data_IF_942569781938
#
_entry.id   IF_942569781938
#
_cell.length_a   1.000
_cell.length_b   1.000
_cell.length_c   1.000
_cell.angle_alpha   90.00
_cell.angle_beta   90.00
_cell.angle_gamma   90.00
#
_symmetry.space_group_name_H-M   'P 1'
#
loop_
_entity.id
_entity.type
_entity.pdbx_description
1 polymer ?
#
# COMPACT_ATOMS: atom_id res chain seq x y z
N UNK A 1 -1.27 -68.58 -72.21
CA UNK A 1 -1.67 -67.12 -72.60
C UNK A 1 -0.60 -66.22 -71.44
N UNK A 2 0.34 -65.65 -71.55
CA UNK A 2 1.21 -65.01 -71.66
C UNK A 2 1.33 -64.11 -70.34
N UNK A 3 2.25 -63.67 -69.78
CA UNK A 3 3.36 -62.79 -69.52
C UNK A 3 2.64 -61.27 -68.62
N UNK A 4 3.35 -61.36 -67.53
CA UNK A 4 4.72 -60.43 -66.90
C UNK A 4 3.84 -58.86 -67.48
N UNK A 5 4.03 -57.68 -66.25
CA UNK A 5 5.27 -57.44 -65.54
C UNK A 5 4.95 -56.76 -64.64
N UNK A 6 5.52 -55.96 -63.99
CA UNK A 6 5.92 -54.85 -62.88
C UNK A 6 6.27 -53.39 -63.28
N UNK A 7 5.86 -52.56 -62.76
CA UNK A 7 6.36 -51.24 -62.87
C UNK A 7 5.79 -50.12 -61.70
N UNK A 8 6.96 -49.49 -61.00
CA UNK A 8 6.52 -48.14 -60.01
C UNK A 8 5.93 -47.12 -60.32
N UNK A 9 5.66 -45.74 -59.13
CA UNK A 9 6.05 -44.33 -59.00
C UNK A 9 4.92 -43.49 -59.27
N UNK A 10 4.85 -43.19 -58.30
CA UNK A 10 4.62 -41.47 -57.51
C UNK A 10 3.87 -40.22 -58.19
N UNK A 11 2.98 -39.90 -57.65
CA UNK A 11 2.48 -38.25 -57.20
C UNK A 11 1.74 -37.56 -58.10
N UNK A 12 0.69 -37.02 -58.02
CA UNK A 12 -0.04 -35.67 -58.36
C UNK A 12 -0.80 -35.21 -57.02
N UNK A 13 -0.68 -34.12 -56.73
CA UNK A 13 -1.60 -33.45 -55.40
C UNK A 13 -2.71 -32.85 -56.21
N UNK A 14 -4.12 -32.86 -55.15
CA UNK A 14 -4.77 -31.31 -55.10
C UNK A 14 -5.09 -31.31 -53.81
N UNK A 15 -4.60 -29.99 -53.34
CA UNK A 15 -5.10 -29.46 -51.95
C UNK A 15 -5.89 -28.61 -52.07
N UNK A 16 -6.78 -28.58 -51.08
CA UNK A 16 -8.00 -27.93 -50.57
C UNK A 16 -7.54 -26.50 -50.13
N UNK A 17 -7.38 -25.46 -50.81
CA UNK A 17 -7.06 -24.15 -50.26
C UNK A 17 -7.64 -23.83 -49.17
N UNK A 18 -7.48 -23.66 -47.90
CA UNK A 18 -7.49 -22.57 -47.24
C UNK A 18 -6.29 -21.50 -46.34
N UNK A 19 -5.89 -20.12 -47.31
CA UNK A 19 -4.86 -19.20 -47.00
C UNK A 19 -5.51 -18.81 -45.59
N UNK A 20 -4.73 -18.99 -44.43
CA UNK A 20 -4.44 -18.20 -43.42
C UNK A 20 -2.62 -18.37 -43.33
N UNK A 21 -2.11 -17.02 -44.02
CA UNK A 21 -0.40 -17.02 -43.12
C UNK A 21 -0.29 -16.57 -42.32
N UNK A 22 0.40 -17.01 -41.48
CA UNK A 22 0.92 -16.80 -40.43
C UNK A 22 2.17 -17.97 -40.03
N UNK A 23 3.34 -16.68 -40.60
CA UNK A 23 4.63 -16.81 -39.82
C UNK A 23 5.18 -16.90 -38.74
N UNK A 24 5.23 -17.47 -37.99
CA UNK A 24 5.75 -17.44 -36.51
C UNK A 24 5.51 -18.66 -35.67
N UNK A 25 6.41 -19.49 -35.65
CA UNK A 25 6.12 -20.59 -34.09
C UNK A 25 6.14 -19.75 -33.39
N UNK A 26 4.99 -20.06 -32.90
CA UNK A 26 4.38 -19.45 -30.86
C UNK A 26 4.28 -20.40 -30.37
N UNK A 27 5.03 -21.22 -29.29
CA UNK A 27 4.36 -21.73 -28.70
C UNK A 27 3.88 -21.20 -27.53
N UNK A 28 2.34 -21.62 -27.37
CA UNK A 28 1.52 -21.09 -26.30
C UNK A 28 2.22 -21.51 -25.38
N UNK A 29 2.25 -20.85 -24.09
CA UNK A 29 2.96 -21.11 -22.68
C UNK A 29 1.31 -20.76 -22.02
N UNK A 30 0.62 -22.01 -21.49
CA UNK A 30 -0.15 -21.42 -20.56
C UNK A 30 0.02 -20.81 -19.65
N UNK A 31 -0.73 -20.33 -19.01
CA UNK A 31 -0.74 -19.19 -17.74
C UNK A 31 0.29 -20.02 -16.48
N UNK A 32 1.28 -19.41 -16.38
CA UNK A 32 2.14 -19.93 -15.43
C UNK A 32 2.75 -18.69 -15.10
N UNK A 33 2.69 -17.37 -14.55
CA UNK A 33 3.64 -16.30 -14.38
C UNK A 33 3.35 -16.23 -12.72
N UNK A 34 3.76 -17.18 -12.23
CA UNK A 34 4.15 -16.77 -10.70
C UNK A 34 5.18 -15.78 -10.38
N UNK A 35 4.44 -14.77 -10.96
CA UNK A 35 5.26 -13.31 -10.28
C UNK A 35 5.25 -13.80 -8.84
N UNK A 36 6.24 -13.18 -7.84
CA UNK A 36 5.67 -13.17 -6.50
C UNK A 36 4.72 -11.63 -6.91
N UNK A 37 3.37 -11.90 -6.23
CA UNK A 37 2.73 -10.62 -6.62
C UNK A 37 3.09 -10.14 -5.66
N UNK A 38 3.50 -8.60 -5.74
CA UNK A 38 3.85 -7.84 -4.82
C UNK A 38 2.43 -7.65 -3.74
N UNK A 39 2.72 -6.97 -3.02
CA UNK A 39 1.17 -6.75 -1.84
C UNK A 39 0.05 -6.20 -2.76
N UNK A 40 -0.92 -6.81 -2.48
CA UNK A 40 -2.32 -5.80 -3.27
C UNK A 40 -3.25 -5.47 -2.52
N UNK A 41 -3.67 -4.05 -3.13
CA UNK A 41 -4.49 -3.58 -2.11
C UNK A 41 -5.63 -4.48 -2.05
N UNK A 42 -6.50 -4.45 -0.93
CA UNK A 42 -7.48 -4.99 -0.38
C UNK A 42 -9.03 -4.42 -0.03
N UNK A 43 -8.40 -3.27 0.79
CA UNK A 43 -9.24 -2.60 1.49
C UNK A 43 -8.65 -1.50 2.41
N UNK A 44 -9.64 -0.66 3.14
CA UNK A 44 -9.21 0.60 3.63
C UNK A 44 -10.24 0.75 4.60
N UNK A 45 -9.89 1.33 5.70
CA UNK A 45 -10.54 2.50 6.78
C UNK A 45 -10.32 3.90 7.33
N UNK A 46 -11.35 4.35 8.19
CA UNK A 46 -10.63 5.34 8.76
C UNK A 46 -11.46 5.60 9.71
N UNK A 47 -11.36 6.53 11.09
CA UNK A 47 -11.53 7.16 11.60
C UNK A 47 -11.01 8.52 12.55
N UNK A 48 -11.88 9.05 13.01
CA UNK A 48 -11.64 10.57 13.72
C UNK A 48 -12.47 10.30 15.24
N UNK A 49 -11.53 10.64 16.37
CA UNK A 49 -12.09 11.20 17.48
C UNK A 49 -11.86 12.48 17.82
N UNK A 50 -13.11 13.24 17.78
CA UNK A 50 -12.97 15.28 17.99
C UNK A 50 -12.91 14.99 19.62
N UNK A 51 -13.06 14.35 20.43
CA UNK A 51 -13.16 14.82 21.69
C UNK A 51 -11.69 14.52 22.80
N UNK A 52 -11.37 14.98 23.55
CA UNK A 52 -10.14 14.87 24.49
C UNK A 52 -10.56 13.09 24.89
N UNK A 53 -9.44 12.40 24.46
CA UNK A 53 -9.46 11.38 24.72
C UNK A 53 -8.52 10.18 24.51
N UNK A 54 -8.22 9.20 25.59
CA UNK A 54 -7.42 7.97 25.34
C UNK A 54 -6.97 7.15 24.59
N UNK A 55 -7.85 7.04 23.50
CA UNK A 55 -7.71 6.51 22.57
C UNK A 55 -8.75 6.65 21.68
N UNK A 56 -8.38 6.17 20.65
CA UNK A 56 -9.03 5.90 18.68
C UNK A 56 -9.36 4.47 18.48
N UNK A 57 -10.80 4.35 17.58
CA UNK A 57 -11.39 2.97 17.27
C UNK A 57 -11.16 3.29 15.93
N UNK A 58 -10.43 2.27 15.00
CA UNK A 58 -10.09 2.00 13.52
C UNK A 58 -11.00 0.53 13.37
N UNK A 59 -12.06 0.51 12.80
CA UNK A 59 -12.68 -0.99 12.03
C UNK A 59 -12.03 -1.36 11.41
N UNK A 60 -11.62 -2.59 11.30
CA UNK A 60 -11.28 -3.59 10.64
C UNK A 60 -11.71 -3.72 9.40
N UNK A 61 -10.80 -3.38 8.41
CA UNK A 61 -10.64 -3.10 6.66
C UNK A 61 -11.70 -4.42 6.36
N UNK A 62 -12.61 -4.41 5.29
CA UNK A 62 -13.65 -5.45 4.68
C UNK A 62 -12.75 -6.35 4.17
N UNK A 63 -13.58 -7.40 4.03
CA UNK A 63 -12.77 -8.73 3.63
C UNK A 63 -11.01 -9.13 3.80
N UNK A 64 -10.66 -8.70 5.14
CA UNK A 64 -9.40 -9.09 5.54
C UNK A 64 -9.08 -10.65 5.91
N UNK A 65 -8.57 -11.05 5.90
CA UNK A 65 -8.18 -12.69 5.79
C UNK A 65 -6.71 -12.82 6.41
N UNK A 66 -6.61 -13.94 6.90
CA UNK A 66 -5.04 -14.73 7.65
C UNK A 66 -4.07 -14.59 6.18
N UNK A 67 -2.77 -13.71 7.05
CA UNK A 67 -1.49 -13.27 6.25
C UNK A 67 -2.17 -12.21 5.13
N UNK A 68 -2.88 -11.27 5.37
CA UNK A 68 -2.99 -9.97 4.96
C UNK A 68 -2.25 -9.01 5.61
N UNK A 69 -1.42 -7.87 5.19
CA UNK A 69 -0.81 -7.15 6.30
C UNK A 69 -1.61 -5.79 6.41
N UNK A 70 -1.91 -5.41 7.76
CA UNK A 70 -2.35 -4.02 7.66
C UNK A 70 -1.38 -3.00 7.89
N UNK A 71 -1.66 -1.86 7.53
CA UNK A 71 -0.61 -0.62 8.17
C UNK A 71 -2.13 0.46 8.58
N UNK A 72 -1.33 1.09 9.34
CA UNK A 72 -2.48 1.77 10.37
C UNK A 72 -1.65 3.19 10.38
N UNK A 73 -2.37 4.85 10.24
CA UNK A 73 -1.51 5.71 10.52
C UNK A 73 -2.62 6.18 11.38
N UNK A 74 -1.68 6.76 12.40
CA UNK A 74 -2.12 7.52 13.77
C UNK A 74 -1.82 8.85 13.89
N UNK A 75 -2.47 9.93 13.66
CA UNK A 75 -2.24 11.07 14.00
C UNK A 75 -2.68 11.47 15.33
N UNK A 76 -2.03 11.88 16.32
CA UNK A 76 -2.47 12.91 17.87
C UNK A 76 -2.11 14.18 17.56
N UNK A 77 -3.10 14.69 18.45
CA UNK A 77 -2.80 16.42 19.06
C UNK A 77 -2.69 16.46 20.35
N UNK A 78 -1.42 16.63 20.92
CA UNK A 78 -1.58 16.63 22.60
C UNK A 78 -0.75 17.63 23.06
N UNK A 79 -0.95 18.76 24.20
CA UNK A 79 0.43 19.54 24.27
C UNK A 79 1.33 18.93 25.34
N UNK A 80 1.34 17.85 25.41
CA UNK A 80 2.59 16.77 26.02
C UNK A 80 3.49 16.60 24.90
N UNK A 81 4.33 16.46 24.78
CA UNK A 81 5.25 15.91 23.45
C UNK A 81 5.43 14.01 24.23
N UNK A 82 5.44 14.05 25.29
CA UNK A 82 5.63 12.66 25.98
C UNK A 82 4.58 11.65 25.44
N UNK A 83 3.27 12.05 24.84
CA UNK A 83 2.09 11.29 24.64
C UNK A 83 2.86 10.18 23.27
N UNK A 84 2.75 9.12 24.13
CA UNK A 84 3.19 7.86 22.66
C UNK A 84 1.82 6.89 22.56
N UNK A 85 1.21 6.64 21.24
CA UNK A 85 0.24 5.74 21.18
C UNK A 85 0.97 4.43 21.42
N UNK A 86 0.34 3.77 22.81
CA UNK A 86 0.62 2.78 23.26
C UNK A 86 0.48 1.43 22.36
N UNK A 87 1.63 0.86 21.51
CA UNK A 87 1.13 -0.35 20.68
C UNK A 87 0.13 -1.47 21.52
N UNK A 88 -1.06 -1.39 20.24
CA UNK A 88 -1.78 -2.27 20.83
C UNK A 88 -1.08 -4.03 20.80
N UNK A 89 -1.82 -4.75 21.29
CA UNK A 89 -1.53 -6.59 21.40
C UNK A 89 -1.50 -7.12 19.64
N UNK A 90 -0.76 -7.67 19.16
CA UNK A 90 -0.47 -8.11 18.16
C UNK A 90 -0.39 -7.18 16.75
N UNK A 91 0.71 -5.98 17.01
CA UNK A 91 0.90 -4.75 16.22
C UNK A 91 2.14 -4.64 16.04
N UNK A 92 3.12 -4.13 15.64
CA UNK A 92 4.20 -3.12 15.60
C UNK A 92 4.24 -2.25 15.21
N UNK A 93 5.07 -1.12 16.27
CA UNK A 93 5.43 0.00 15.78
C UNK A 93 6.02 0.10 15.13
N UNK A 94 6.23 1.01 13.65
CA UNK A 94 7.10 0.83 12.52
C UNK A 94 8.22 1.96 12.61
N UNK A 95 7.47 3.71 14.12
CA UNK A 95 7.89 4.66 13.81
C UNK A 95 7.15 5.17 13.72
N UNK A 96 7.65 6.74 14.16
CA UNK A 96 6.59 8.32 14.31
C UNK A 96 7.53 9.14 14.36
N UNK A 97 6.96 10.32 13.42
CA UNK A 97 7.13 11.28 14.03
C UNK A 97 6.67 12.70 14.29
N UNK A 98 7.20 13.47 15.06
CA UNK A 98 7.07 14.95 15.60
C UNK A 98 6.94 15.91 14.66
N UNK A 99 5.50 16.90 14.66
CA UNK A 99 6.48 18.03 13.79
C UNK A 99 6.83 18.91 14.44
N UNK A 100 7.88 19.45 13.66
CA UNK A 100 9.16 20.34 14.34
C UNK A 100 8.48 21.63 14.82
N UNK A 101 8.58 22.23 16.03
CA UNK A 101 8.04 22.80 17.19
C UNK A 101 6.65 23.00 17.53
N UNK A 102 5.95 22.02 17.04
CA UNK A 102 4.56 21.37 17.73
C UNK A 102 4.07 20.07 18.21
N UNK A 103 2.91 19.88 18.52
CA UNK A 103 2.48 19.07 19.20
C UNK A 103 1.81 17.72 18.73
N UNK A 104 2.20 17.56 17.30
CA UNK A 104 1.18 16.36 16.76
C UNK A 104 2.27 15.62 16.62
N UNK A 105 2.18 14.19 16.47
CA UNK A 105 2.95 13.23 16.31
C UNK A 105 2.07 12.10 15.41
N UNK A 106 2.42 11.72 14.53
CA UNK A 106 2.35 10.98 13.08
C UNK A 106 3.15 9.21 13.69
N UNK A 107 2.30 8.21 13.90
CA UNK A 107 2.91 7.03 14.39
C UNK A 107 2.18 6.01 13.49
N UNK A 108 2.98 5.08 12.65
CA UNK A 108 2.69 3.81 12.17
C UNK A 108 2.84 2.53 12.54
N UNK A 109 1.93 1.69 12.40
CA UNK A 109 1.50 0.70 12.59
C UNK A 109 1.67 -0.46 11.65
N UNK A 110 1.84 -1.56 12.11
CA UNK A 110 1.97 -2.75 11.24
C UNK A 110 1.10 -3.95 11.88
N UNK A 111 0.33 -4.83 11.05
CA UNK A 111 -0.07 -6.25 11.88
C UNK A 111 0.14 -6.89 10.10
N UNK A 112 0.50 -8.30 11.22
CA UNK A 112 0.67 -9.57 10.21
C UNK A 112 -1.05 -10.25 10.69
N UNK A 113 -2.31 -10.44 9.76
CA UNK A 113 -3.58 -10.95 9.85
C UNK A 113 -3.32 -12.02 10.33
N UNK A 114 -3.68 -12.87 11.67
CA UNK A 114 -3.50 -14.28 12.15
C UNK A 114 -4.90 -14.67 11.94
N UNK A 115 -6.29 -14.08 11.82
CA UNK A 115 -7.47 -14.61 12.03
C UNK A 115 -8.12 -14.40 13.42
N UNK A 116 -7.57 -14.24 14.26
CA UNK A 116 -8.14 -13.96 15.43
C UNK A 116 -8.39 -12.39 15.67
N UNK A 117 -8.46 -11.50 14.65
CA UNK A 117 -8.97 -9.81 14.76
C UNK A 117 -10.12 -10.28 15.23
N UNK A 118 -10.26 -8.98 16.05
CA UNK A 118 -11.94 -8.55 16.63
C UNK A 118 -12.29 -7.47 15.01
N UNK A 119 -13.37 -6.74 15.29
CA UNK A 119 -13.84 -6.29 14.67
C UNK A 119 -13.68 -4.55 14.10
N UNK A 120 -12.59 -3.73 15.57
CA UNK A 120 -11.83 -2.96 15.26
C UNK A 120 -10.89 -3.21 16.01
N UNK A 121 -9.75 -2.20 16.17
CA UNK A 121 -8.86 -2.30 16.37
C UNK A 121 -8.61 -1.05 17.29
N UNK A 122 -8.30 -0.97 18.79
CA UNK A 122 -8.33 -0.01 19.61
C UNK A 122 -6.83 0.75 19.68
N UNK A 123 -6.43 1.71 19.58
CA UNK A 123 -4.94 2.19 19.55
C UNK A 123 -4.86 4.16 20.98
N UNK A 124 -4.36 2.69 21.90
CA UNK A 124 -4.75 3.87 23.31
C UNK A 124 -3.77 4.80 23.08
N UNK A 125 -3.53 5.73 24.18
CA UNK A 125 -2.32 7.00 24.19
C UNK A 125 -1.92 6.78 25.42
N UNK A 126 -1.00 7.11 25.74
CA UNK A 126 -0.42 7.16 26.86
C UNK A 126 -1.11 8.15 28.15
N UNK A 127 -1.27 9.35 27.23
CA UNK A 127 -2.00 10.85 27.90
C UNK A 127 -3.07 10.72 27.07
N UNK A 128 -4.40 11.86 27.29
CA UNK A 128 -5.57 11.98 27.02
C UNK A 128 -5.20 12.68 25.36
N UNK A 129 -5.13 12.34 24.02
CA UNK A 129 -5.00 13.74 22.95
C UNK A 129 -6.17 14.14 22.89
N UNK A 130 -6.25 15.30 22.65
CA UNK A 130 -7.27 16.40 22.45
C UNK A 130 -7.87 15.92 21.54
N UNK A 131 -7.12 15.39 20.07
CA UNK A 131 -7.94 15.14 19.02
C UNK A 131 -7.04 14.09 18.50
N UNK A 132 -7.59 12.99 17.88
CA UNK A 132 -6.69 12.15 17.43
C UNK A 132 -7.84 11.81 15.57
N UNK A 133 -6.88 11.36 14.68
CA UNK A 133 -7.20 10.94 13.42
C UNK A 133 -6.49 9.40 12.95
N UNK A 134 -7.17 8.55 12.34
CA UNK A 134 -6.45 7.36 11.60
C UNK A 134 -6.80 6.95 10.82
N UNK A 135 -6.10 5.90 9.55
CA UNK A 135 -6.55 5.51 8.40
C UNK A 135 -5.55 4.21 9.06
N UNK A 136 -6.49 3.33 8.07
CA UNK A 136 -5.90 1.87 8.28
C UNK A 136 -5.92 1.04 6.75
N UNK A 137 -5.07 0.72 6.15
CA UNK A 137 -5.11 -0.34 5.10
C UNK A 137 -4.83 -1.49 4.81
N UNK A 138 -5.45 -2.39 4.43
CA UNK A 138 -5.05 -3.90 4.25
C UNK A 138 -4.59 -4.01 3.17
N UNK A 139 -3.50 -4.95 2.66
CA UNK A 139 -2.69 -5.77 1.52
C UNK A 139 -2.88 -7.14 2.12
N UNK A 140 -3.19 -7.70 0.16
CA UNK A 140 -2.88 -9.11 0.26
C UNK A 140 -1.92 -9.80 0.05
N UNK A 141 -1.65 -10.89 -0.03
CA UNK A 141 -0.03 -11.65 -0.35
C UNK A 141 1.37 -10.91 0.04
N UNK A 142 1.42 -10.01 0.86
CA UNK A 142 2.92 -9.69 1.49
C UNK A 142 3.80 -10.76 1.99
N UNK A 143 5.02 -10.96 1.37
CA UNK A 143 5.90 -11.69 2.45
C UNK A 143 5.72 -11.56 3.77
N UNK A 144 5.07 -12.42 4.75
CA UNK A 144 4.85 -12.23 6.29
C UNK A 144 5.98 -12.65 6.79
N UNK A 145 6.76 -12.89 6.17
CA UNK A 145 8.41 -12.80 7.45
C UNK A 145 9.01 -11.33 7.20
N UNK A 146 9.10 -10.84 5.96
CA UNK A 146 9.54 -9.37 6.23
C UNK A 146 8.54 -8.58 5.13
N UNK A 147 7.77 -8.10 5.74
CA UNK A 147 6.53 -6.86 5.03
C UNK A 147 7.13 -5.88 4.24
N UNK A 148 7.94 -5.32 5.02
CA UNK A 148 8.99 -4.20 4.87
C UNK A 148 10.29 -4.70 4.31
N UNK A 149 10.45 -4.04 2.88
CA UNK A 149 11.90 -4.25 2.21
C UNK A 149 12.87 -3.65 2.85
N UNK A 150 12.94 -2.30 3.42
CA UNK A 150 13.72 -1.40 4.05
C UNK A 150 13.00 -0.97 5.42
N UNK A 151 13.57 -0.42 6.46
CA UNK A 151 12.84 1.05 7.36
C UNK A 151 12.35 1.54 6.66
N UNK A 152 10.96 1.81 7.34
CA UNK A 152 9.94 3.22 6.74
C UNK A 152 10.97 4.56 7.08
N UNK A 153 11.02 5.85 5.76
CA UNK A 153 11.44 7.08 6.30
C UNK A 153 10.38 7.54 6.75
N UNK A 154 10.72 9.17 7.80
CA UNK A 154 9.89 9.93 8.30
C UNK A 154 10.32 11.01 7.62
N UNK A 155 9.25 12.16 7.48
CA UNK A 155 9.44 13.53 7.50
C UNK A 155 8.66 14.57 7.96
N UNK A 156 8.80 15.74 8.33
CA UNK A 156 8.01 16.40 8.74
C UNK A 156 8.40 18.01 8.02
N UNK A 157 7.03 18.58 7.88
CA UNK A 157 7.19 20.12 8.23
C UNK A 157 7.76 20.59 8.77
N UNK A 158 7.64 21.79 8.92
CA UNK A 158 7.94 23.20 10.13
C UNK A 158 6.68 24.12 9.72
N UNK A 159 6.60 24.81 10.66
CA UNK A 159 5.46 26.45 10.85
C UNK A 159 5.73 26.75 9.58
N UNK A 160 3.69 26.63 8.73
CA UNK A 160 3.76 27.12 7.38
C UNK A 160 4.46 26.67 6.16
N UNK A 161 4.98 25.05 6.64
CA UNK A 161 4.93 24.60 5.15
C UNK A 161 4.34 23.77 4.32
N UNK A 162 3.94 24.22 3.23
CA UNK A 162 3.04 23.83 2.12
C UNK A 162 3.41 22.21 1.03
N UNK A 163 3.97 21.94 1.94
CA UNK A 163 4.55 20.80 1.19
C UNK A 163 5.55 19.93 2.12
N UNK A 164 5.94 18.48 1.59
CA UNK A 164 6.71 17.80 3.01
C UNK A 164 7.04 16.53 1.87
N UNK A 165 8.38 16.20 1.58
CA UNK A 165 8.98 15.51 0.54
C UNK A 165 9.81 14.45 1.55
N UNK A 166 9.28 13.12 1.59
CA UNK A 166 10.66 11.98 1.90
C UNK A 166 11.39 12.06 0.91
N UNK A 167 12.65 11.96 1.49
CA UNK A 167 13.88 11.94 0.20
C UNK A 167 14.63 10.63 0.69
N UNK A 168 15.36 9.61 -0.32
CA UNK A 168 16.02 8.59 -0.09
C UNK A 168 15.18 7.16 0.06
N UNK A 169 13.66 7.11 -0.92
CA UNK A 169 12.88 6.05 -0.77
C UNK A 169 13.93 5.77 -2.02
N UNK A 170 14.39 3.90 -1.62
CA UNK A 170 14.99 3.00 -3.21
C UNK A 170 14.50 1.94 -2.56
N UNK A 171 13.23 1.19 -3.98
CA UNK A 171 13.08 -0.22 -3.62
C UNK A 171 13.71 -0.95 -3.95
N UNK A 172 13.50 -2.43 -3.06
CA UNK A 172 15.04 -3.21 -3.19
C UNK A 172 14.11 -4.39 -3.87
N UNK A 173 13.32 -4.47 -4.06
CA UNK A 173 12.49 -5.53 -4.94
C UNK A 173 12.24 -5.53 -5.84
N UNK A 174 11.58 -6.45 -7.03
CA UNK A 174 10.17 -6.41 -7.93
C UNK A 174 9.60 -6.13 -7.23
N UNK A 175 8.23 -5.56 -8.05
CA UNK A 175 7.08 -5.81 -7.82
C UNK A 175 6.44 -5.01 -5.68
N UNK A 176 7.20 -3.99 -5.59
CA UNK A 176 7.44 -3.34 -4.22
C UNK A 176 6.16 -2.52 -4.54
N UNK A 177 5.58 -2.88 -4.17
CA UNK A 177 4.35 -1.49 -3.07
C UNK A 177 4.67 -0.64 -1.46
N UNK A 178 4.92 0.62 -2.74
CA UNK A 178 5.08 1.62 -1.72
C UNK A 178 3.79 2.77 -0.49
N UNK A 179 3.82 2.74 0.41
CA UNK A 179 2.76 2.92 1.19
C UNK A 179 3.33 4.61 1.89
N UNK A 180 2.69 5.47 1.69
CA UNK A 180 2.54 6.60 1.67
C UNK A 180 1.77 7.39 2.86
N UNK A 181 1.93 7.26 4.27
CA UNK A 181 1.19 8.16 5.10
C UNK A 181 1.46 9.77 5.27
N UNK A 182 0.28 10.69 4.96
CA UNK A 182 0.46 11.83 5.43
C UNK A 182 -0.45 12.35 6.14
N UNK A 183 -0.25 13.58 6.66
CA UNK A 183 -1.11 14.51 7.59
C UNK A 183 -0.81 15.85 7.46
N UNK A 184 -1.74 16.88 7.29
CA UNK A 184 -1.67 18.04 7.19
C UNK A 184 -2.94 18.35 8.72
N UNK A 185 -2.32 19.69 9.46
CA UNK A 185 -2.10 20.55 10.23
C UNK A 185 -2.69 22.11 9.36
N UNK A 186 -4.09 22.59 10.28
CA UNK A 186 -4.40 23.67 9.80
C UNK A 186 -4.37 24.49 8.59
N UNK A 187 -5.02 23.61 7.98
CA UNK A 187 -5.54 23.69 6.50
C UNK A 187 -6.55 22.49 6.30
N UNK A 188 -7.96 22.76 5.80
CA UNK A 188 -8.97 22.17 5.05
C UNK A 188 -8.63 22.20 3.57
N UNK A 189 -7.40 21.53 3.39
CA UNK A 189 -7.46 21.12 1.98
C UNK A 189 -7.13 19.93 1.62
N UNK A 190 -7.48 19.69 0.45
CA UNK A 190 -6.77 18.13 -0.24
C UNK A 190 -5.47 17.98 -0.59
N UNK A 191 -5.14 16.99 0.42
CA UNK A 191 -3.50 16.87 -0.16
C UNK A 191 -3.49 16.15 -1.55
N UNK A 192 -2.41 16.88 -2.39
CA UNK A 192 -1.76 15.90 -3.83
C UNK A 192 -1.43 15.22 -3.07
N UNK A 193 -1.45 13.79 -3.72
CA UNK A 193 -0.82 12.16 -4.01
C UNK A 193 0.17 12.72 -4.44
N UNK A 194 1.73 12.28 -4.04
CA UNK A 194 2.41 11.99 -4.94
C UNK A 194 2.45 11.76 -6.44
N UNK A 195 3.55 11.57 -7.28
CA UNK A 195 3.09 11.64 -8.97
C UNK A 195 3.63 9.75 -9.09
N UNK A 196 2.41 9.71 -9.38
CA UNK A 196 1.56 8.37 -9.54
C UNK A 196 1.31 7.81 -8.53
N UNK A 197 1.09 8.04 -7.39
CA UNK A 197 0.60 7.56 -6.34
C UNK A 197 -1.23 7.11 -6.77
N UNK A 198 -1.93 6.40 -5.96
CA UNK A 198 -3.38 6.18 -5.80
C UNK A 198 -3.71 6.65 -4.16
N UNK A 199 -4.63 7.47 -3.41
CA UNK A 199 -5.04 7.47 -2.71
C UNK A 199 -6.10 6.10 -2.52
N UNK A 200 -5.73 5.75 -1.51
CA UNK A 200 -6.22 4.78 -0.94
C UNK A 200 -7.14 4.18 0.60
N UNK A 201 -6.74 5.69 1.22
CA UNK A 201 -7.87 6.19 2.34
C UNK A 201 -7.32 7.55 2.88
N UNK A 202 -8.15 8.57 3.20
CA UNK A 202 -8.49 8.97 3.80
C UNK A 202 -9.34 9.55 4.82
N UNK A 203 -9.10 10.74 6.01
CA UNK A 203 -9.84 11.31 6.68
C UNK A 203 -10.00 12.73 6.40
N UNK A 204 -11.03 13.56 6.28
CA UNK A 204 -10.76 14.89 6.00
C UNK A 204 -12.19 15.63 7.14
N UNK A 205 -11.51 16.34 8.00
CA UNK A 205 -11.95 17.26 9.12
C UNK A 205 -11.84 18.58 8.49
N UNK A 206 -12.92 19.12 8.12
CA UNK A 206 -12.79 20.61 7.27
C UNK A 206 -13.48 21.68 9.01
N UNK A 207 -13.49 20.92 9.32
CA UNK A 207 -13.96 22.03 10.41
C UNK A 207 -12.75 22.46 11.77
N UNK A 208 -12.40 21.13 11.89
CA UNK A 208 -10.84 21.70 12.38
C UNK A 208 -9.42 21.35 11.46
N UNK A 209 -9.87 21.79 10.05
CA UNK A 209 -8.83 21.88 9.12
C UNK A 209 -7.65 21.12 9.70
N UNK A 210 -8.10 19.62 9.21
CA UNK A 210 -7.21 18.45 9.67
C UNK A 210 -7.05 17.44 8.60
N UNK A 211 -6.07 16.74 8.38
CA UNK A 211 -6.32 15.84 7.27
C UNK A 211 -5.42 14.45 7.51
N UNK A 212 -5.31 13.41 6.97
CA UNK A 212 -4.53 12.38 7.15
C UNK A 212 -5.29 11.38 5.77
N UNK A 213 -3.93 10.78 5.37
CA UNK A 213 -3.83 9.86 4.07
C UNK A 213 -3.15 9.02 3.65
N UNK A 214 -3.55 7.83 2.83
CA UNK A 214 -2.97 7.04 3.20
C UNK A 214 -2.94 6.57 1.42
N UNK A 215 -1.76 6.96 0.68
CA UNK A 215 -1.61 6.84 -0.72
C UNK A 215 -0.79 5.55 -0.91
N UNK A 216 -0.90 4.98 -2.27
CA UNK A 216 -0.18 3.62 -2.73
C UNK A 216 0.53 3.95 -3.95
N UNK A 217 1.68 3.25 -4.50
CA UNK A 217 2.08 2.50 -5.46
C UNK A 217 2.98 1.85 -5.88
N UNK A 218 2.71 0.70 -6.72
CA UNK A 218 3.31 -0.32 -7.00
C UNK A 218 4.56 -0.24 -8.19
N UNK A 219 5.96 -0.15 -7.76
CA UNK A 219 6.81 -0.39 -8.69
C UNK A 219 7.08 -1.76 -8.87
N UNK A 220 7.39 -2.15 -10.53
CA UNK A 220 7.03 -3.40 -10.93
C UNK A 220 8.83 -3.66 -11.25
N UNK A 221 9.47 -2.73 -10.87
CA UNK A 221 11.21 -3.17 -10.78
C UNK A 221 12.30 -2.52 -9.98
N UNK A 222 13.06 -3.26 -9.73
CA UNK A 222 13.58 -2.57 -8.53
C UNK A 222 14.71 -1.17 -8.32
N UNK A 223 14.88 -0.64 -7.20
CA UNK A 223 15.81 0.28 -7.47
C UNK A 223 15.14 1.63 -8.42
N UNK A 224 13.62 1.72 -7.87
CA UNK A 224 12.95 2.87 -8.83
C UNK A 224 13.57 4.05 -7.19
N UNK A 225 13.79 5.10 -7.17
CA UNK A 225 14.71 6.25 -6.57
C UNK A 225 13.30 7.44 -6.73
N UNK A 226 13.66 8.10 -5.89
CA UNK A 226 13.00 9.62 -6.06
C UNK A 226 12.79 10.04 -4.61
N UNK A 227 11.76 11.55 -4.63
CA UNK A 227 11.43 12.14 -3.53
C UNK A 227 10.03 12.11 -3.31
N UNK A 228 9.03 11.92 -2.62
CA UNK A 228 7.65 11.56 -2.09
C UNK A 228 7.63 12.98 -2.18
N UNK A 229 6.62 13.70 -2.54
CA UNK A 229 6.31 15.06 -2.52
C UNK A 229 4.36 15.00 -2.20
N UNK A 230 4.22 15.25 -0.91
CA UNK A 230 2.59 15.97 -0.74
C UNK A 230 2.64 17.02 -1.06
N UNK A 231 1.49 18.04 -1.26
CA UNK A 231 0.97 19.23 -1.13
C UNK A 231 -0.13 19.73 -0.83
N UNK A 232 -0.21 20.99 0.12
CA UNK A 232 -1.04 21.35 0.54
C UNK A 232 -1.23 22.84 0.74
#
# INVERSE_FOLDING_TARGET
MRISTSVWLRVFAFSILFLFSFHGSSSTIPFGFWRKHGAEFRSAGAAISQASGASIVLAKPSGVITNDVLYACIWTNDYDTTNSTVTPSGWTLLGSIQSSGNQYITSVYRRIVDGSEAASFTFNFTESANYSMGVIVAYSSPDTNTPEDTTPVFSAGTVSTSSVSMTGLTTVSTATRVVHCTTETSRASTLTAPTGFTQRAANVDTTNAQSIYIFDRLYLNPQATGNLTTTG
#
